data_IF_735129262392
#
_entry.id   IF_735129262392
#
_cell.length_a   1.000
_cell.length_b   1.000
_cell.length_c   1.000
_cell.angle_alpha   90.00
_cell.angle_beta   90.00
_cell.angle_gamma   90.00
#
_symmetry.space_group_name_H-M   'P 1'
#
loop_
_entity.id
_entity.type
_entity.pdbx_description
1 polymer ?
#
# COMPACT_ATOMS: atom_id res chain seq x y z
N UNK A 1 0.64 -8.85 13.78
CA UNK A 1 0.40 -9.95 12.36
C UNK A 1 0.53 -8.78 11.59
N UNK A 2 1.11 -8.78 10.77
CA UNK A 2 0.69 -7.85 9.39
C UNK A 2 -0.02 -8.53 8.35
N UNK A 3 -1.08 -8.21 7.74
CA UNK A 3 -2.01 -9.16 7.42
C UNK A 3 -2.19 -8.18 5.86
N UNK A 4 -2.19 -8.19 4.72
CA UNK A 4 -2.32 -8.13 3.32
C UNK A 4 -3.05 -8.81 2.87
N UNK A 5 -4.07 -7.62 2.10
CA UNK A 5 -5.46 -8.16 1.21
C UNK A 5 -4.97 -7.56 -0.05
N UNK A 6 -4.86 -8.07 -1.16
CA UNK A 6 -5.21 -7.93 -2.65
C UNK A 6 -6.55 -7.60 -3.27
N UNK A 7 -6.94 -6.42 -3.31
CA UNK A 7 -8.56 -6.09 -4.39
C UNK A 7 -7.40 -5.10 -5.68
N UNK A 8 -7.82 -6.07 -7.14
CA UNK A 8 -7.59 -5.79 -7.92
C UNK A 8 -8.93 -5.56 -8.82
N UNK A 9 -8.90 -4.49 -9.29
CA UNK A 9 -9.78 -3.62 -9.87
C UNK A 9 -9.77 -4.50 -11.62
N UNK A 10 -10.48 -5.33 -11.85
CA UNK A 10 -10.10 -5.16 -13.26
C UNK A 10 -10.80 -4.06 -14.33
N UNK A 11 -10.42 -2.91 -14.55
CA UNK A 11 -10.86 -2.17 -15.29
C UNK A 11 -11.39 -2.65 -16.50
N UNK A 12 -12.15 -3.40 -17.23
CA UNK A 12 -12.37 -3.87 -18.37
C UNK A 12 -12.69 -2.81 -19.69
N UNK A 13 -11.27 -2.46 -20.52
CA UNK A 13 -11.46 -2.67 -21.82
C UNK A 13 -10.27 -2.36 -22.32
N UNK A 14 -10.29 -2.83 -23.67
CA UNK A 14 -8.79 -3.41 -24.77
C UNK A 14 -8.63 -1.72 -24.61
N UNK A 15 -7.19 -1.34 -24.33
CA UNK A 15 -5.92 -0.68 -24.85
C UNK A 15 -4.95 -0.27 -23.81
N UNK A 16 -3.68 -0.94 -23.17
CA UNK A 16 -3.03 -1.10 -22.67
C UNK A 16 -3.43 -1.43 -21.56
N UNK A 17 -2.66 -2.65 -20.64
CA UNK A 17 -2.96 -2.80 -19.53
C UNK A 17 -2.97 -1.80 -18.37
N UNK A 18 -3.95 -1.07 -17.88
CA UNK A 18 -4.01 0.37 -17.40
C UNK A 18 -4.28 -1.20 -15.98
N UNK A 19 -2.52 -0.96 -15.06
CA UNK A 19 -2.73 -2.02 -13.67
C UNK A 19 -2.65 -0.94 -13.18
N UNK A 20 -3.61 -0.64 -12.41
CA UNK A 20 -3.88 -0.16 -10.79
C UNK A 20 -4.32 -1.10 -10.12
N UNK A 21 -3.65 -1.16 -8.71
CA UNK A 21 -3.99 -2.14 -7.82
C UNK A 21 -3.63 -1.32 -6.80
N UNK A 22 -5.21 -2.24 -6.07
CA UNK A 22 -5.33 -1.56 -4.41
C UNK A 22 -4.63 -3.01 -3.79
N UNK A 23 -3.77 -2.91 -1.94
CA UNK A 23 -3.31 -3.31 -1.30
C UNK A 23 -4.15 -2.81 0.04
N UNK A 24 -4.53 -3.33 1.03
CA UNK A 24 -4.97 -3.33 2.03
C UNK A 24 -4.39 -3.99 3.29
N UNK A 25 -3.93 -3.32 3.57
CA UNK A 25 -2.37 -3.96 4.31
C UNK A 25 -2.31 -3.15 6.28
N UNK A 26 -2.92 -4.51 7.04
CA UNK A 26 -3.37 -4.54 8.28
C UNK A 26 -2.02 -4.19 9.24
N UNK A 27 -1.73 -3.27 9.69
CA UNK A 27 -0.19 -2.74 10.19
C UNK A 27 -0.63 -3.16 11.87
N UNK A 28 0.05 -3.31 12.59
CA UNK A 28 -0.16 -3.21 14.38
C UNK A 28 1.44 -2.28 14.60
N UNK A 29 0.96 -1.45 15.36
CA UNK A 29 1.93 -0.56 15.72
C UNK A 29 1.53 0.14 17.20
N UNK A 30 2.27 -0.15 18.06
CA UNK A 30 2.23 0.40 19.51
C UNK A 30 0.80 -0.24 20.29
N UNK A 31 0.47 -1.34 20.00
CA UNK A 31 -0.89 -2.18 20.38
C UNK A 31 -2.30 -1.87 19.69
N UNK A 32 -2.13 -0.85 18.60
CA UNK A 32 -2.91 -0.54 17.73
C UNK A 32 -3.14 -1.45 16.91
N UNK A 33 -4.26 -1.60 15.84
CA UNK A 33 -4.38 -2.35 14.86
C UNK A 33 -5.00 -1.35 13.98
N UNK A 34 -4.42 -1.13 12.69
CA UNK A 34 -5.44 -0.21 11.54
C UNK A 34 -5.55 -1.00 10.08
N UNK A 35 -5.89 0.20 9.03
CA UNK A 35 -5.44 -0.78 7.49
C UNK A 35 -5.03 0.32 6.79
N UNK A 36 -4.14 0.57 6.42
CA UNK A 36 -3.79 1.44 5.53
C UNK A 36 -4.00 0.70 4.14
N UNK A 37 -4.42 1.75 3.10
CA UNK A 37 -4.47 1.40 1.74
C UNK A 37 -3.40 1.88 0.82
N UNK A 38 -2.98 0.75 -0.02
CA UNK A 38 -1.72 1.47 -0.74
C UNK A 38 -2.57 1.25 -2.31
N UNK A 39 -2.58 2.33 -3.24
CA UNK A 39 -2.89 2.15 -4.60
C UNK A 39 -1.58 2.51 -5.37
N UNK A 40 -1.31 1.59 -5.96
CA UNK A 40 -0.46 1.68 -6.97
C UNK A 40 -0.93 1.61 -8.46
N UNK A 41 -0.20 2.39 -9.70
CA UNK A 41 -0.56 2.69 -10.59
C UNK A 41 1.01 2.78 -11.52
N UNK A 42 1.03 1.49 -12.01
CA UNK A 42 2.69 1.25 -12.95
C UNK A 42 2.27 1.91 -14.21
N UNK A 43 0.80 2.69 -14.68
CA UNK A 43 1.53 3.36 -15.96
C UNK A 43 2.18 4.78 -16.00
N UNK A 44 0.97 5.51 -14.77
CA UNK A 44 1.17 6.59 -14.38
C UNK A 44 2.64 6.93 -13.40
N UNK A 45 3.34 5.70 -13.03
CA UNK A 45 4.56 5.69 -11.97
C UNK A 45 4.23 6.48 -10.47
N UNK A 46 3.24 6.18 -10.47
CA UNK A 46 2.39 6.22 -9.30
C UNK A 46 2.32 5.11 -7.93
N UNK A 47 2.41 6.07 -6.80
CA UNK A 47 1.92 4.84 -5.35
C UNK A 47 1.59 6.15 -4.54
N UNK A 48 -0.06 5.93 -3.86
CA UNK A 48 -0.48 6.60 -3.22
C UNK A 48 -0.95 5.86 -1.50
N UNK A 49 -0.29 6.08 -0.61
CA UNK A 49 -0.48 5.97 0.20
C UNK A 49 -1.50 5.86 1.60
N UNK A 50 -2.73 5.69 1.92
CA UNK A 50 -3.85 6.51 2.60
C UNK A 50 -3.72 6.26 4.21
N UNK A 51 -2.90 6.78 4.92
CA UNK A 51 -3.14 6.02 6.24
C UNK A 51 -4.05 6.72 7.25
N UNK A 52 -5.01 5.92 7.70
CA UNK A 52 -5.58 6.35 8.38
C UNK A 52 -5.40 7.15 9.95
N UNK A 53 -6.50 7.85 10.53
CA UNK A 53 -5.76 8.25 11.75
C UNK A 53 -5.82 7.02 13.10
N UNK A 54 -4.39 6.89 13.78
CA UNK A 54 -3.77 5.99 14.79
C UNK A 54 -3.18 6.64 15.38
N UNK A 55 -3.42 6.10 16.73
CA UNK A 55 -2.81 6.72 17.98
C UNK A 55 -2.59 8.01 18.28
N UNK A 56 -1.22 8.60 18.10
CA UNK A 56 -0.98 9.81 18.09
C UNK A 56 -0.60 10.76 16.51
N UNK A 57 -1.00 9.74 15.67
CA UNK A 57 -0.60 10.08 14.12
C UNK A 57 -1.93 10.35 13.28
N UNK A 58 -2.10 11.72 12.91
CA UNK A 58 -2.91 12.17 11.79
C UNK A 58 -3.28 11.42 10.50
N UNK A 59 -4.77 11.41 10.42
CA UNK A 59 -4.46 10.94 9.03
C UNK A 59 -3.79 11.66 7.87
N UNK A 60 -3.46 11.19 6.73
CA UNK A 60 -2.25 11.60 5.48
C UNK A 60 -2.41 10.67 4.15
N UNK A 61 -2.41 11.42 3.66
CA UNK A 61 -2.28 10.88 2.09
C UNK A 61 -0.86 11.07 1.72
N UNK A 62 -0.07 10.11 1.05
CA UNK A 62 1.32 10.28 0.79
C UNK A 62 1.18 9.74 -0.85
N UNK A 63 1.63 10.93 -1.55
CA UNK A 63 1.80 10.62 -2.81
C UNK A 63 3.26 10.05 -3.44
N UNK A 64 3.52 9.59 -4.29
CA UNK A 64 4.95 9.58 -4.81
C UNK A 64 5.09 9.28 -6.59
N UNK A 65 5.44 10.27 -7.06
CA UNK A 65 4.98 10.59 -8.46
C UNK A 65 6.43 10.53 -8.98
N UNK A 66 7.11 9.24 -9.42
CA UNK A 66 8.53 8.69 -9.84
C UNK A 66 8.59 9.29 -11.58
N UNK A 67 7.76 9.69 -12.04
CA UNK A 67 8.25 10.64 -13.42
C UNK A 67 8.22 12.16 -12.94
N UNK A 68 7.83 12.88 -12.10
CA UNK A 68 8.10 13.97 -11.66
C UNK A 68 9.24 14.08 -10.70
N UNK A 69 9.49 12.76 -9.90
CA UNK A 69 10.47 12.90 -9.08
C UNK A 69 10.06 13.87 -7.83
N UNK A 70 8.68 13.40 -7.86
CA UNK A 70 8.67 14.48 -6.42
C UNK A 70 7.31 13.54 -5.52
N UNK A 71 7.27 14.23 -4.33
CA UNK A 71 6.04 13.39 -3.77
C UNK A 71 5.22 14.40 -2.98
N UNK A 72 4.00 14.06 -2.58
CA UNK A 72 3.24 14.64 -1.68
C UNK A 72 2.89 14.92 -0.10
N UNK A 73 3.03 15.41 0.73
CA UNK A 73 2.30 14.50 1.86
C UNK A 73 1.19 15.35 1.86
N UNK A 74 -0.22 14.91 2.13
CA UNK A 74 -1.82 15.96 2.36
C UNK A 74 -1.49 15.32 4.11
N UNK A 75 -1.95 16.64 4.71
CA UNK A 75 -2.87 16.27 5.85
C UNK A 75 -4.21 17.22 5.58
N UNK A 76 -5.02 16.14 5.71
CA UNK A 76 -6.31 16.94 5.27
C UNK A 76 -7.21 17.36 6.41
N UNK A 77 -7.26 17.11 7.78
CA UNK A 77 -7.44 17.58 8.29
C UNK A 77 -7.22 18.98 9.32
N UNK A 78 -5.79 19.60 8.71
CA UNK A 78 -5.45 20.32 8.96
C UNK A 78 -4.69 21.51 6.94
N UNK A 79 -5.58 21.17 5.91
CA UNK A 79 -5.31 21.49 4.94
C UNK A 79 -4.25 21.72 4.37
N UNK A 80 -2.99 20.78 5.05
CA UNK A 80 -1.57 21.52 4.71
C UNK A 80 -1.16 20.47 3.56
N UNK A 81 -0.72 20.70 2.37
CA UNK A 81 -0.15 19.43 1.60
C UNK A 81 1.63 20.31 1.50
N UNK A 82 2.33 19.41 1.88
CA UNK A 82 3.97 19.26 1.63
C UNK A 82 3.79 18.65 0.17
N UNK A 83 5.12 19.69 -0.57
CA UNK A 83 5.38 19.32 -2.02
C UNK A 83 6.35 19.40 -1.72
N UNK A 84 7.58 18.15 -2.01
CA UNK A 84 9.08 17.56 -1.31
C UNK A 84 9.91 16.72 -2.59
N UNK A 85 11.01 17.11 -2.83
CA UNK A 85 11.59 15.92 -3.80
C UNK A 85 11.59 13.95 -3.13
N UNK A 86 11.23 13.69 -4.49
CA UNK A 86 11.30 11.90 -4.23
C UNK A 86 12.75 12.39 -3.48
N UNK A 87 12.17 10.87 -2.47
CA UNK A 87 13.47 10.36 -1.72
C UNK A 87 13.97 8.92 -2.88
N UNK A 88 15.66 9.56 -2.80
CA UNK A 88 16.05 8.38 -3.52
C UNK A 88 16.27 6.56 -3.31
N UNK A 89 15.90 6.58 -2.37
CA UNK A 89 15.79 5.18 -1.70
C UNK A 89 14.91 4.24 -1.44
N UNK A 90 13.46 4.89 -2.51
CA UNK A 90 12.28 4.54 -2.68
C UNK A 90 11.87 3.29 -3.67
N UNK A 91 11.09 2.34 -3.35
CA UNK A 91 11.08 0.99 -4.39
C UNK A 91 10.33 1.95 -5.21
N UNK A 92 10.45 1.11 -6.43
CA UNK A 92 9.60 1.50 -7.51
C UNK A 92 8.43 1.46 -8.06
N UNK A 93 7.52 1.60 -8.47
CA UNK A 93 5.94 0.61 -8.38
C UNK A 93 5.45 -0.98 -8.42
N UNK A 94 6.58 -1.00 -9.78
CA UNK A 94 6.59 -2.30 -9.65
C UNK A 94 7.15 -3.36 -8.86
N UNK A 95 8.51 -3.21 -8.33
CA UNK A 95 9.35 -3.63 -6.75
C UNK A 95 8.66 -3.55 -5.88
N UNK A 96 7.48 -2.72 -5.48
CA UNK A 96 6.44 -2.51 -4.66
C UNK A 96 5.80 -3.34 -4.58
N UNK A 97 4.88 -3.71 -6.10
CA UNK A 97 4.02 -4.61 -6.39
C UNK A 97 4.32 -6.10 -5.61
N UNK A 98 5.59 -6.33 -6.18
CA UNK A 98 6.24 -7.94 -6.37
C UNK A 98 6.42 -8.12 -4.56
N UNK A 99 6.87 -6.69 -4.30
CA UNK A 99 6.96 -6.88 -2.25
C UNK A 99 5.86 -7.49 -1.35
N UNK A 100 4.80 -6.73 -1.76
CA UNK A 100 3.61 -6.90 -0.91
C UNK A 100 2.59 -8.20 -1.56
N UNK A 101 3.25 -8.73 -2.73
CA UNK A 101 2.53 -9.83 -3.48
C UNK A 101 2.98 -11.71 -2.53
N UNK A 102 4.54 -11.16 -2.36
CA UNK A 102 5.25 -11.79 -2.21
C UNK A 102 4.73 -12.07 0.07
N UNK A 103 5.05 -10.85 0.24
CA UNK A 103 4.24 -10.91 1.92
C UNK A 103 2.42 -11.41 1.69
N UNK A 104 2.06 -11.10 0.80
CA UNK A 104 0.32 -11.62 0.98
C UNK A 104 0.48 -13.26 0.84
N UNK A 105 1.31 -13.68 -0.13
CA UNK A 105 1.57 -15.51 0.06
C UNK A 105 2.00 -16.09 1.16
N UNK A 106 3.11 -15.12 2.03
CA UNK A 106 3.39 -15.82 2.60
C UNK A 106 2.91 -15.86 4.13
N UNK A 107 1.79 -14.93 4.32
CA UNK A 107 0.51 -14.63 5.55
C UNK A 107 0.02 -16.13 4.86
N UNK A 108 -0.83 -16.03 3.79
CA UNK A 108 -1.60 -17.27 3.51
C UNK A 108 -1.18 -18.33 3.55
N UNK A 109 0.21 -18.78 2.98
CA UNK A 109 0.82 -20.19 3.53
C UNK A 109 0.96 -20.13 4.62
N UNK A 110 1.47 -19.34 6.00
CA UNK A 110 1.46 -19.89 6.96
C UNK A 110 0.63 -19.91 7.99
N UNK A 111 -0.87 -19.59 7.47
CA UNK A 111 -2.05 -19.60 7.93
C UNK A 111 -2.54 -20.64 7.82
N UNK A 112 -2.67 -21.28 6.52
CA UNK A 112 -2.69 -22.88 6.05
C UNK A 112 -2.13 -23.70 6.58
N UNK A 113 -0.50 -23.50 6.96
CA UNK A 113 0.37 -24.63 7.83
C UNK A 113 -0.89 -24.38 9.28
N UNK A 114 -0.79 -23.38 9.34
CA UNK A 114 -1.14 -23.47 11.37
C UNK A 114 -2.49 -24.20 11.22
N UNK A 115 -3.39 -24.15 10.64
CA UNK A 115 -4.60 -24.41 10.57
C UNK A 115 -5.21 -26.14 10.34
N UNK A 116 -3.48 -26.58 9.38
CA UNK A 116 -3.20 -28.35 9.55
C UNK A 116 -2.82 -29.00 10.76
N UNK A 117 -1.84 -27.73 11.72
CA UNK A 117 -1.30 -28.29 12.83
C UNK A 117 -2.45 -27.86 14.07
N UNK A 118 -3.46 -27.41 13.85
CA UNK A 118 -4.32 -28.13 15.12
C UNK A 118 -5.97 -28.76 15.12
N UNK A 119 -5.52 -29.39 14.09
CA UNK A 119 -6.68 -30.84 13.86
C UNK A 119 -5.83 -31.90 14.33
N UNK A 120 -4.98 -32.00 15.50
CA UNK A 120 -4.45 -33.25 15.84
C UNK A 120 -4.86 -33.98 17.02
#
# INVERSE_FOLDING_TARGET
MTDIMKNSGFASNLASAVQVVDYNVQISESGEQYNETIEVDTEKQTELFKVPAHNNVEHSNILHDFKLNMSMLLLPERKICYYLPLQDELLTPRKLINGLDTAERTVSKTTRQQLLTTSG
#
